data_IF_272574062906
#
_entry.id   IF_272574062906
#
_cell.length_a   1.000
_cell.length_b   1.000
_cell.length_c   1.000
_cell.angle_alpha   90.00
_cell.angle_beta   90.00
_cell.angle_gamma   90.00
#
_symmetry.space_group_name_H-M   'P 1'
#
loop_
_entity.id
_entity.type
_entity.pdbx_description
1 polymer ?
#
# COMPACT_ATOMS: atom_id res chain seq x y z
N UNK A 1 12.62 -34.76 14.12
CA UNK A 1 11.72 -34.59 13.22
C UNK A 1 10.57 -33.62 13.40
N UNK A 2 9.58 -33.82 14.74
CA UNK A 2 8.33 -33.35 14.05
C UNK A 2 8.67 -32.08 15.11
N UNK A 3 9.27 -31.43 16.06
CA UNK A 3 9.82 -30.06 16.24
C UNK A 3 10.33 -29.18 15.51
N UNK A 4 11.26 -30.12 14.54
CA UNK A 4 11.59 -29.61 13.53
C UNK A 4 10.99 -28.62 12.53
N UNK A 5 9.98 -29.67 11.95
CA UNK A 5 9.09 -29.30 11.15
C UNK A 5 8.01 -28.41 11.83
N UNK A 6 7.94 -28.28 12.92
CA UNK A 6 6.98 -26.83 13.60
C UNK A 6 8.08 -25.63 13.54
N UNK A 7 9.10 -25.63 14.06
CA UNK A 7 9.91 -24.34 14.39
C UNK A 7 9.95 -23.58 12.68
N UNK A 8 10.58 -24.58 11.36
CA UNK A 8 10.69 -24.31 10.17
C UNK A 8 9.24 -23.77 9.64
N UNK A 9 8.19 -24.06 9.94
CA UNK A 9 7.07 -24.02 9.65
C UNK A 9 6.63 -22.79 10.46
N UNK A 10 6.49 -22.60 11.48
CA UNK A 10 6.82 -21.50 12.34
C UNK A 10 7.21 -20.21 12.04
N UNK A 11 8.35 -19.87 11.44
CA UNK A 11 9.31 -19.01 11.14
C UNK A 11 8.57 -18.90 9.09
N UNK A 12 8.49 -19.32 8.62
CA UNK A 12 7.42 -19.72 7.58
C UNK A 12 5.88 -18.43 7.64
N UNK A 13 4.99 -18.94 8.47
CA UNK A 13 3.96 -18.36 9.18
C UNK A 13 4.33 -17.37 10.15
N UNK A 14 5.36 -16.50 10.27
CA UNK A 14 5.39 -15.50 10.89
C UNK A 14 6.14 -14.39 9.51
N UNK A 15 6.60 -15.07 8.49
CA UNK A 15 7.09 -14.26 7.31
C UNK A 15 5.64 -14.15 6.37
N UNK A 16 4.82 -14.68 6.20
CA UNK A 16 3.48 -14.74 5.79
C UNK A 16 2.59 -13.79 6.58
N UNK A 17 2.44 -13.83 7.80
CA UNK A 17 1.47 -12.82 8.62
C UNK A 17 2.65 -11.31 8.76
N UNK A 18 3.31 -11.03 8.38
CA UNK A 18 3.91 -10.07 8.17
C UNK A 18 4.53 -9.45 6.86
N UNK A 19 4.34 -10.32 5.74
CA UNK A 19 3.87 -10.20 4.54
C UNK A 19 2.56 -9.21 4.05
N UNK A 20 1.67 -10.29 4.63
CA UNK A 20 0.20 -9.61 4.95
C UNK A 20 -0.17 -8.52 5.61
N UNK A 21 0.32 -8.27 6.72
CA UNK A 21 0.35 -7.17 7.86
C UNK A 21 0.59 -5.70 6.74
N UNK A 22 1.93 -6.28 5.84
CA UNK A 22 2.42 -4.86 5.14
C UNK A 22 1.49 -5.05 3.91
N UNK A 23 0.99 -5.65 3.42
CA UNK A 23 0.42 -5.45 2.35
C UNK A 23 -0.96 -4.67 2.65
N UNK A 24 -1.85 -5.10 3.80
CA UNK A 24 -2.81 -4.19 4.45
C UNK A 24 -2.35 -3.13 4.23
N UNK A 25 -1.33 -2.76 5.59
CA UNK A 25 -0.86 -1.41 5.74
C UNK A 25 -0.88 -0.64 4.38
N UNK A 26 -0.37 -0.83 3.24
CA UNK A 26 -0.22 -0.23 2.01
C UNK A 26 -1.77 -0.03 1.64
N UNK A 27 -2.21 -1.16 1.54
CA UNK A 27 -4.12 -0.93 1.01
C UNK A 27 -4.54 0.46 1.82
N UNK A 28 -4.52 -0.16 2.86
CA UNK A 28 -5.06 1.09 4.07
C UNK A 28 -4.85 2.63 3.53
N UNK A 29 -3.28 2.95 3.16
CA UNK A 29 -2.55 4.25 3.39
C UNK A 29 -2.81 4.57 1.86
N UNK A 30 -3.55 3.56 1.09
CA UNK A 30 -3.67 3.80 -0.15
C UNK A 30 -5.23 4.75 -0.46
N UNK A 31 -6.22 4.04 0.66
CA UNK A 31 -7.59 4.48 0.58
C UNK A 31 -7.47 5.78 1.27
N UNK A 32 -6.42 5.93 2.27
CA UNK A 32 -6.74 7.71 2.86
C UNK A 32 -5.77 8.39 1.90
N UNK A 33 -4.76 7.73 0.91
CA UNK A 33 -4.19 9.12 0.21
C UNK A 33 -5.13 9.14 -1.42
N UNK A 34 -5.80 8.28 -1.30
CA UNK A 34 -7.17 8.30 -2.58
C UNK A 34 -7.68 9.18 -1.86
N UNK A 35 -8.42 9.57 -0.99
CA UNK A 35 -9.66 10.71 -0.45
C UNK A 35 -9.05 11.50 -0.10
N UNK A 36 -7.73 11.85 0.07
CA UNK A 36 -7.28 13.10 0.36
C UNK A 36 -6.84 13.86 -1.48
N UNK A 37 -6.02 13.02 -2.15
CA UNK A 37 -6.05 13.26 -3.25
C UNK A 37 -7.21 13.99 -4.40
N UNK A 38 -8.76 12.79 -4.22
CA UNK A 38 -10.05 13.18 -4.69
C UNK A 38 -11.17 14.40 -3.62
N UNK A 39 -10.54 14.99 -2.74
CA UNK A 39 -10.77 16.04 -1.79
C UNK A 39 -9.81 17.39 -2.59
N UNK A 40 -8.81 17.23 -3.04
CA UNK A 40 -7.63 17.84 -3.37
C UNK A 40 -8.79 18.80 -3.95
N UNK A 41 -8.15 20.32 -3.62
CA UNK A 41 -8.38 22.29 -4.12
C UNK A 41 -7.68 21.91 -5.72
N UNK A 42 -6.41 21.15 -6.08
CA UNK A 42 -5.60 20.92 -7.22
C UNK A 42 -6.67 20.40 -7.97
N UNK A 43 -7.02 21.32 -9.60
CA UNK A 43 -7.90 21.19 -10.16
C UNK A 43 -7.09 19.80 -11.45
N UNK A 44 -5.86 19.64 -10.85
CA UNK A 44 -5.22 18.73 -12.14
C UNK A 44 -4.55 17.59 -11.28
N UNK A 45 -4.91 17.30 -10.01
CA UNK A 45 -4.74 15.77 -9.13
C UNK A 45 -5.63 15.08 -9.86
N UNK A 46 -4.90 13.68 -10.23
CA UNK A 46 -5.64 12.85 -10.54
C UNK A 46 -5.38 11.79 -9.38
N UNK A 47 -6.12 10.36 -9.12
CA UNK A 47 -5.59 9.43 -8.55
C UNK A 47 -5.37 8.01 -9.78
N UNK A 48 -3.99 7.82 -9.33
CA UNK A 48 -3.23 6.54 -10.25
C UNK A 48 -3.73 5.07 -9.96
N UNK A 49 -4.87 3.91 -10.18
CA UNK A 49 -4.69 3.27 -9.62
C UNK A 49 -3.96 2.09 -9.85
N UNK A 50 -2.84 2.48 -10.44
CA UNK A 50 -1.82 1.52 -10.87
C UNK A 50 -0.86 1.57 -9.91
N UNK A 51 -0.36 2.63 -9.72
CA UNK A 51 0.83 3.27 -8.62
C UNK A 51 0.26 3.62 -7.33
N UNK A 52 -0.89 3.78 -6.85
CA UNK A 52 -1.58 3.99 -5.91
C UNK A 52 -1.25 5.53 -5.52
N UNK A 53 -0.93 6.41 -6.30
CA UNK A 53 -0.27 7.86 -6.35
C UNK A 53 -1.41 8.78 -6.36
N UNK A 54 -1.23 9.90 -6.34
CA UNK A 54 -1.97 11.15 -6.34
C UNK A 54 -0.78 12.02 -7.25
N UNK A 55 -1.23 12.25 -8.94
CA UNK A 55 -0.56 12.85 -9.68
C UNK A 55 -0.80 13.96 -9.93
N UNK A 56 -0.12 14.83 -10.74
CA UNK A 56 -0.61 15.79 -11.39
C UNK A 56 -0.74 15.68 -13.09
N UNK A 57 -1.64 15.74 -13.85
CA UNK A 57 -1.88 15.24 -14.91
C UNK A 57 -1.00 16.27 -16.20
N UNK A 58 -0.83 17.34 -15.62
CA UNK A 58 0.55 18.16 -16.50
C UNK A 58 1.56 17.54 -16.39
N UNK A 59 1.62 17.11 -15.17
CA UNK A 59 3.32 16.82 -15.02
C UNK A 59 3.98 15.33 -15.04
N UNK A 60 2.85 14.50 -14.42
CA UNK A 60 2.97 13.11 -13.91
C UNK A 60 3.41 13.13 -12.65
N UNK A 61 3.72 14.45 -11.85
CA UNK A 61 4.23 14.13 -10.83
C UNK A 61 3.47 13.96 -9.73
N UNK A 62 4.10 13.56 -8.64
CA UNK A 62 3.60 13.34 -7.25
C UNK A 62 3.09 14.60 -6.81
N UNK A 63 1.82 14.99 -6.28
CA UNK A 63 1.37 15.85 -5.92
C UNK A 63 1.16 15.20 -3.85
N UNK A 64 2.06 15.89 -2.96
CA UNK A 64 1.77 15.54 -1.98
C UNK A 64 0.46 15.47 -1.10
N UNK A 65 -0.28 14.47 -1.32
CA UNK A 65 -1.79 15.11 -0.52
C UNK A 65 -1.50 15.45 0.58
#
# INVERSE_FOLDING_TARGET
MEKEQWNDTRNLRQKVNKRTEKEWDKADAAFDNRDKCEQSANINAYWEPNTLRCLDRRTGRVIIP
#
